data_IF_697476032189
#
_entry.id   IF_697476032189
#
_cell.length_a   1.000
_cell.length_b   1.000
_cell.length_c   1.000
_cell.angle_alpha   90.00
_cell.angle_beta   90.00
_cell.angle_gamma   90.00
#
_symmetry.space_group_name_H-M   'P 1'
#
loop_
_entity.id
_entity.type
_entity.pdbx_description
1 polymer ?
#
# COMPACT_ATOMS: atom_id res chain seq x y z
N UNK A 1 -9.88 22.98 16.24
CA UNK A 1 -9.63 21.97 17.35
C UNK A 1 -8.43 21.60 16.98
N UNK A 2 -7.71 21.12 17.36
CA UNK A 2 -6.48 20.13 16.72
C UNK A 2 -7.05 18.77 16.66
N UNK A 3 -7.01 17.92 15.43
CA UNK A 3 -7.23 16.63 14.89
C UNK A 3 -6.52 16.05 16.27
N UNK A 4 -6.90 15.10 16.74
CA UNK A 4 -6.63 13.68 17.49
C UNK A 4 -5.30 12.99 16.44
N UNK A 5 -3.76 13.11 17.17
CA UNK A 5 -2.52 12.02 16.41
C UNK A 5 -2.70 11.45 17.41
N UNK A 6 -2.67 9.92 17.57
CA UNK A 6 -2.34 8.64 18.24
C UNK A 6 -1.09 8.18 17.40
N UNK A 7 0.07 7.99 18.09
CA UNK A 7 1.11 6.97 17.62
C UNK A 7 1.03 5.82 17.99
N UNK A 8 0.89 5.06 17.79
CA UNK A 8 1.13 3.63 18.18
C UNK A 8 3.01 2.87 18.16
N UNK A 9 3.42 2.25 18.65
CA UNK A 9 4.48 1.18 18.69
C UNK A 9 4.03 0.20 18.37
N UNK A 10 3.15 -0.50 18.70
CA UNK A 10 2.69 -2.08 18.41
C UNK A 10 2.59 -2.27 17.10
N UNK A 11 3.89 -2.61 16.64
CA UNK A 11 3.74 -3.92 15.07
C UNK A 11 2.38 -4.87 14.79
N UNK A 12 1.43 -4.61 13.93
CA UNK A 12 0.38 -5.68 13.36
C UNK A 12 1.31 -6.71 12.94
N UNK A 13 1.56 -7.83 13.41
CA UNK A 13 2.60 -9.10 12.64
C UNK A 13 1.16 -9.73 11.73
N UNK A 14 -0.29 -9.71 12.10
CA UNK A 14 -1.20 -10.44 10.70
C UNK A 14 -0.80 -9.42 9.19
N UNK A 15 -0.04 -8.14 9.42
CA UNK A 15 -0.13 -7.72 8.47
C UNK A 15 0.96 -7.75 8.11
N UNK A 16 2.20 -7.77 8.76
CA UNK A 16 3.32 -8.24 8.67
C UNK A 16 3.40 -9.44 7.70
N UNK A 17 2.73 -10.69 8.28
CA UNK A 17 3.04 -11.64 7.91
C UNK A 17 1.95 -11.86 6.36
N UNK A 18 1.21 -10.96 6.11
CA UNK A 18 1.05 -10.89 4.51
C UNK A 18 1.77 -10.30 3.80
N UNK A 19 2.36 -9.09 4.45
CA UNK A 19 3.32 -8.75 3.72
C UNK A 19 4.56 -9.51 3.35
N UNK A 20 5.06 -10.60 4.35
CA UNK A 20 6.05 -11.63 4.05
C UNK A 20 5.67 -12.33 2.84
N UNK A 21 4.19 -12.91 2.47
CA UNK A 21 4.13 -13.99 1.67
C UNK A 21 3.55 -13.10 0.56
N UNK A 22 3.05 -11.99 0.27
CA UNK A 22 3.09 -10.95 -0.81
C UNK A 22 4.74 -11.07 -1.33
N UNK A 23 5.35 -10.68 -0.38
CA UNK A 23 7.15 -10.27 -0.96
C UNK A 23 7.87 -11.75 -1.67
N UNK A 24 7.49 -12.74 -0.91
CA UNK A 24 7.80 -13.98 -1.11
C UNK A 24 7.66 -14.31 -2.64
N UNK A 25 6.23 -14.21 -2.73
CA UNK A 25 5.69 -15.20 -3.64
C UNK A 25 5.68 -13.93 -5.13
N UNK A 26 5.64 -12.53 -4.97
CA UNK A 26 4.95 -11.76 -6.35
C UNK A 26 6.59 -10.71 -6.18
N UNK A 27 7.50 -10.28 -5.02
CA UNK A 27 8.49 -9.45 -5.41
C UNK A 27 9.78 -9.42 -4.57
N UNK A 28 9.87 -10.99 -5.15
CA UNK A 28 11.23 -11.38 -4.16
C UNK A 28 12.74 -10.62 -4.77
N UNK A 29 12.72 -10.18 -6.12
CA UNK A 29 13.84 -9.52 -6.37
C UNK A 29 13.61 -7.93 -5.88
N UNK A 30 12.57 -7.54 -6.24
CA UNK A 30 12.17 -6.10 -5.77
C UNK A 30 12.81 -5.73 -4.51
N UNK A 31 12.64 -6.58 -3.30
CA UNK A 31 13.04 -6.16 -2.18
C UNK A 31 14.56 -5.62 -1.81
N UNK A 32 15.79 -6.47 -2.92
CA UNK A 32 16.98 -6.00 -2.79
C UNK A 32 17.40 -4.67 -3.70
N UNK A 33 16.36 -4.77 -4.87
CA UNK A 33 16.43 -2.95 -5.30
C UNK A 33 15.89 -2.23 -4.63
N UNK A 34 15.16 -2.20 -3.62
CA UNK A 34 14.79 -1.18 -2.66
C UNK A 34 15.47 -0.91 -2.03
N UNK A 35 16.33 -2.07 -0.68
CA UNK A 35 17.88 -1.72 -0.61
C UNK A 35 18.71 -0.61 -0.93
N UNK A 36 19.17 -1.59 -2.09
CA UNK A 36 20.33 -0.58 -3.13
C UNK A 36 19.25 0.94 -3.07
N UNK A 37 18.07 1.37 -3.54
CA UNK A 37 17.81 2.40 -4.05
C UNK A 37 18.07 3.62 -3.02
N UNK A 38 17.51 3.12 -1.50
CA UNK A 38 17.50 4.10 -0.51
C UNK A 38 19.02 3.60 0.08
N UNK A 39 20.07 2.74 0.05
CA UNK A 39 21.33 3.12 0.96
C UNK A 39 22.03 4.33 0.84
N UNK A 40 22.03 5.42 -0.16
CA UNK A 40 22.45 6.16 -0.26
C UNK A 40 22.06 7.22 0.57
N UNK A 41 20.63 6.98 1.22
CA UNK A 41 19.83 7.85 2.35
C UNK A 41 20.45 7.85 3.86
N UNK A 42 21.06 6.63 3.80
CA UNK A 42 21.60 6.39 5.50
C UNK A 42 23.48 6.51 5.61
N UNK A 43 23.89 6.86 4.49
CA UNK A 43 25.23 7.06 4.86
C UNK A 43 25.54 7.59 6.19
N UNK A 44 25.06 8.47 6.68
CA UNK A 44 25.08 8.62 8.37
C UNK A 44 24.79 8.21 9.21
N UNK A 45 23.76 6.84 9.14
CA UNK A 45 23.46 6.03 9.63
C UNK A 45 23.33 4.57 9.32
N UNK A 46 24.87 4.20 8.87
CA UNK A 46 24.55 2.69 8.19
C UNK A 46 24.58 1.43 8.76
N UNK A 47 24.62 1.48 10.42
CA UNK A 47 24.46 0.78 11.69
C UNK A 47 23.40 0.29 11.61
N UNK A 48 22.32 1.42 11.58
CA UNK A 48 20.45 1.35 11.84
C UNK A 48 19.65 0.71 10.37
N UNK A 49 20.25 0.98 9.22
CA UNK A 49 19.99 0.28 7.82
C UNK A 49 20.11 -0.60 7.90
N UNK A 50 21.77 -1.15 8.46
CA UNK A 50 22.34 -2.50 8.64
C UNK A 50 21.10 -3.46 9.24
N UNK A 51 20.77 -2.67 10.31
CA UNK A 51 20.37 -3.88 11.74
C UNK A 51 19.02 -4.23 11.63
N UNK A 52 18.35 -2.89 10.72
CA UNK A 52 17.06 -3.54 10.24
C UNK A 52 17.42 -4.28 9.19
N UNK A 53 18.00 -4.37 8.31
CA UNK A 53 18.00 -5.12 7.11
C UNK A 53 18.23 -6.62 7.36
N UNK A 54 19.41 -6.48 8.03
CA UNK A 54 19.92 -7.65 8.55
C UNK A 54 18.57 -8.27 9.39
N UNK A 55 17.75 -7.87 10.09
CA UNK A 55 16.77 -9.00 10.80
C UNK A 55 15.87 -9.36 9.91
N UNK A 56 15.15 -8.16 8.99
CA UNK A 56 14.29 -8.97 7.98
C UNK A 56 14.89 -9.48 6.82
N UNK A 57 15.92 -9.74 6.57
CA UNK A 57 15.99 -11.25 5.73
C UNK A 57 16.49 -12.27 6.44
N UNK A 58 16.73 -12.05 7.75
CA UNK A 58 16.61 -13.18 8.78
C UNK A 58 15.48 -13.92 8.62
N UNK A 59 14.20 -12.55 9.14
CA UNK A 59 12.86 -13.05 9.39
C UNK A 59 12.29 -13.93 7.82
N UNK A 60 12.06 -12.94 7.31
CA UNK A 60 12.10 -13.32 5.69
C UNK A 60 12.40 -15.23 5.63
N UNK A 61 13.68 -15.48 5.78
CA UNK A 61 14.69 -16.82 5.69
C UNK A 61 13.53 -17.68 5.93
N UNK A 62 13.34 -17.05 7.82
CA UNK A 62 12.74 -18.59 8.68
C UNK A 62 11.60 -18.53 8.03
N UNK A 63 10.62 -17.15 8.03
CA UNK A 63 9.43 -17.85 7.08
C UNK A 63 9.23 -18.90 5.91
N UNK A 64 10.23 -18.58 4.83
CA UNK A 64 10.12 -19.39 4.03
C UNK A 64 10.91 -20.40 3.98
N UNK A 65 12.12 -20.79 5.30
CA UNK A 65 12.16 -22.39 5.34
C UNK A 65 11.07 -22.93 6.24
N UNK A 66 10.34 -22.47 6.96
CA UNK A 66 9.17 -23.13 7.78
C UNK A 66 7.75 -23.40 7.11
N UNK A 67 7.78 -22.49 5.93
CA UNK A 67 6.62 -23.01 5.05
C UNK A 67 6.89 -23.54 3.84
N UNK A 68 8.17 -23.57 3.47
CA UNK A 68 8.45 -24.42 2.50
C UNK A 68 7.56 -25.75 1.78
N UNK A 69 7.09 -26.65 2.58
CA UNK A 69 6.30 -27.60 2.06
C UNK A 69 5.00 -27.10 1.78
N UNK A 70 4.40 -25.73 1.87
CA UNK A 70 2.97 -25.57 1.37
C UNK A 70 3.08 -24.22 0.22
N UNK A 71 4.39 -24.34 -0.19
CA UNK A 71 4.81 -23.13 -1.10
C UNK A 71 3.38 -23.08 -2.23
N UNK A 72 2.87 -24.30 -2.91
CA UNK A 72 2.09 -24.38 -3.78
C UNK A 72 0.42 -23.37 -3.43
N UNK A 73 0.17 -24.14 -2.11
CA UNK A 73 -0.69 -23.47 -1.10
C UNK A 73 -0.78 -21.72 -0.84
N UNK A 74 0.26 -21.83 -0.32
CA UNK A 74 0.35 -20.51 -0.31
C UNK A 74 0.58 -19.28 -1.62
N UNK A 75 1.41 -20.00 -2.90
CA UNK A 75 1.03 -19.43 -3.92
C UNK A 75 -0.44 -19.28 -4.44
N UNK A 76 -1.60 -19.97 -4.08
CA UNK A 76 -2.37 -19.87 -4.82
C UNK A 76 -3.46 -18.70 -4.22
N UNK A 77 -3.15 -18.64 -2.52
CA UNK A 77 -3.81 -17.57 -1.85
C UNK A 77 -2.97 -15.73 -2.62
N UNK A 78 -1.58 -15.88 -2.28
CA UNK A 78 -0.74 -14.61 -2.22
C UNK A 78 -0.40 -14.40 -4.08
N UNK A 79 -0.66 -14.97 -4.73
CA UNK A 79 0.08 -14.88 -6.50
C UNK A 79 -0.92 -13.90 -7.19
N UNK A 80 -0.49 -12.96 -7.32
CA UNK A 80 -1.12 -11.74 -8.21
C UNK A 80 -1.78 -12.78 -9.39
N UNK A 81 -2.38 -12.34 -10.00
CA UNK A 81 -3.24 -13.58 -10.95
C UNK A 81 -4.01 -12.06 -12.09
N UNK A 82 -4.02 -10.80 -11.89
CA UNK A 82 -4.49 -10.12 -12.20
C UNK A 82 -4.02 -8.71 -12.38
N UNK A 83 -3.58 -7.40 -12.71
CA UNK A 83 -2.70 -6.57 -12.46
C UNK A 83 -3.87 -5.53 -11.15
N UNK A 84 -5.29 -5.90 -11.60
CA UNK A 84 -6.30 -5.05 -10.40
C UNK A 84 -6.75 -6.21 -9.49
N UNK A 85 -6.50 -7.54 -9.43
CA UNK A 85 -6.54 -8.36 -8.66
C UNK A 85 -4.96 -9.13 -7.24
N UNK A 86 -5.32 -7.86 -6.54
CA UNK A 86 -3.70 -8.07 -5.68
C UNK A 86 -3.85 -9.76 -5.01
N UNK A 87 -4.06 -10.11 -4.62
CA UNK A 87 -3.91 -11.80 -4.04
C UNK A 87 -5.26 -12.08 -3.46
N UNK A 88 -5.71 -13.67 -3.09
CA UNK A 88 -6.54 -13.63 -2.94
C UNK A 88 -6.90 -13.59 -1.29
N UNK A 89 -5.53 -13.94 -1.10
CA UNK A 89 -5.24 -13.96 0.34
C UNK A 89 -5.37 -12.60 1.38
N UNK A 90 -5.07 -11.32 0.66
CA UNK A 90 -5.37 -10.14 1.08
C UNK A 90 -6.67 -9.61 1.05
N UNK A 91 -7.51 -10.36 0.06
CA UNK A 91 -8.64 -9.78 0.20
C UNK A 91 -9.37 -10.69 1.03
N UNK A 92 -9.37 -11.83 1.70
CA UNK A 92 -9.88 -12.62 3.07
C UNK A 92 -9.89 -11.68 3.85
N UNK A 93 -8.67 -10.97 4.08
CA UNK A 93 -8.15 -10.09 5.45
C UNK A 93 -8.31 -8.72 5.24
N UNK A 94 -8.67 -8.20 4.23
CA UNK A 94 -8.68 -6.63 3.81
C UNK A 94 -10.28 -6.59 4.71
N UNK A 95 -10.96 -7.41 4.45
CA UNK A 95 -12.80 -7.78 5.05
C UNK A 95 -12.48 -7.09 6.60
N UNK A 96 -11.42 -6.87 7.03
CA UNK A 96 -11.47 -6.62 8.48
C UNK A 96 -10.13 -5.38 9.00
N UNK A 97 -10.06 -4.33 7.59
CA UNK A 97 -9.18 -3.44 7.85
C UNK A 97 -9.45 -2.17 8.71
N UNK A 98 -10.69 -2.35 9.49
CA UNK A 98 -10.64 -1.06 9.86
C UNK A 98 -10.47 -0.89 11.64
N UNK A 99 -9.42 -1.89 12.29
CA UNK A 99 -9.09 -1.42 13.39
C UNK A 99 -7.72 -1.82 13.76
N UNK A 100 -6.84 -1.24 14.58
CA UNK A 100 -5.91 -1.46 14.33
C UNK A 100 -5.44 -2.59 15.50
N UNK A 101 -6.71 -3.66 15.93
CA UNK A 101 -6.24 -4.79 16.48
C UNK A 101 -5.19 -6.05 15.83
N UNK A 102 -4.01 -6.56 16.53
CA UNK A 102 -3.07 -6.73 16.26
C UNK A 102 -3.06 -8.52 16.30
N UNK A 103 -4.34 -8.65 17.06
CA UNK A 103 -4.54 -10.46 16.97
C UNK A 103 -5.60 -11.17 16.07
N UNK A 104 -4.38 -12.05 15.40
CA UNK A 104 -5.37 -12.59 14.42
C UNK A 104 -6.80 -13.07 14.61
N UNK A 105 -7.00 -14.01 16.36
CA UNK A 105 -8.25 -14.10 16.92
C UNK A 105 -9.52 -12.72 16.57
N UNK A 106 -9.00 -11.78 16.45
CA UNK A 106 -10.21 -10.60 16.55
C UNK A 106 -10.69 -10.35 15.24
N UNK A 107 -9.50 -10.97 14.34
CA UNK A 107 -9.86 -10.86 12.68
C UNK A 107 -10.59 -11.63 12.73
N UNK A 108 -10.48 -13.00 13.07
CA UNK A 108 -11.56 -14.15 12.99
C UNK A 108 -13.07 -13.71 13.79
N UNK A 109 -13.06 -13.34 15.04
CA UNK A 109 -14.46 -12.95 15.68
C UNK A 109 -15.03 -12.05 14.99
N UNK A 110 -14.19 -11.15 14.20
CA UNK A 110 -14.66 -9.95 13.35
C UNK A 110 -15.41 -10.85 12.34
N UNK A 111 -14.96 -11.38 10.87
CA UNK A 111 -15.35 -11.90 10.19
C UNK A 111 -16.65 -12.92 10.40
N UNK A 112 -16.81 -13.80 11.67
CA UNK A 112 -17.70 -14.93 12.31
C UNK A 112 -19.05 -13.69 12.27
N UNK A 113 -19.11 -12.52 12.96
CA UNK A 113 -19.78 -11.85 13.44
C UNK A 113 -20.89 -10.73 12.67
N UNK A 114 -19.80 -10.77 11.14
CA UNK A 114 -20.16 -10.20 10.13
C UNK A 114 -21.38 -10.50 9.30
N UNK A 115 -22.62 -9.73 9.31
CA UNK A 115 -23.58 -10.20 8.29
C UNK A 115 -23.68 -10.52 7.26
N UNK A 116 -24.25 -11.20 6.08
CA UNK A 116 -23.86 -11.19 5.04
C UNK A 116 -23.75 -10.39 3.91
N UNK A 117 -24.72 -9.45 4.10
CA UNK A 117 -24.90 -8.07 3.81
C UNK A 117 -23.75 -6.82 3.43
N UNK A 118 -22.97 -7.21 5.32
CA UNK A 118 -21.22 -6.50 5.00
C UNK A 118 -20.78 -7.26 5.21
N UNK A 119 -20.98 -8.98 4.84
CA UNK A 119 -19.65 -9.72 3.93
C UNK A 119 -19.81 -9.35 2.26
N UNK A 120 -21.07 -8.91 1.40
CA UNK A 120 -21.20 -8.53 0.42
C UNK A 120 -20.63 -7.29 -0.05
N UNK A 121 -20.95 -6.29 0.78
CA UNK A 121 -20.72 -5.16 0.69
C UNK A 121 -18.97 -4.86 0.33
N UNK A 122 -18.26 -5.42 1.74
CA UNK A 122 -16.73 -5.56 1.57
C UNK A 122 -16.12 -6.41 0.47
N UNK A 123 -16.70 -7.18 0.08
CA UNK A 123 -16.07 -8.15 -1.37
C UNK A 123 -16.30 -6.86 -2.31
N UNK A 124 -17.66 -6.47 -2.80
CA UNK A 124 -17.48 -5.44 -3.81
C UNK A 124 -16.76 -4.48 -3.84
N UNK A 125 -16.51 -3.99 -2.29
CA UNK A 125 -15.31 -2.90 -2.02
C UNK A 125 -14.24 -2.84 -2.65
N UNK A 126 -13.72 -4.50 -2.62
CA UNK A 126 -12.48 -4.74 -2.67
C UNK A 126 -12.29 -5.02 -4.18
N UNK A 127 -13.40 -5.82 -4.98
CA UNK A 127 -13.28 -6.21 -6.59
C UNK A 127 -13.42 -4.52 -7.41
N UNK A 128 -13.86 -3.22 -6.75
CA UNK A 128 -13.92 -2.03 -7.18
C UNK A 128 -12.86 -0.96 -6.63
N UNK A 129 -11.56 -1.84 -6.16
CA UNK A 129 -10.96 -1.02 -5.48
C UNK A 129 -10.36 -0.03 -7.02
N UNK A 130 -10.37 0.19 -7.79
CA UNK A 130 -9.92 0.90 -8.95
C UNK A 130 -10.91 1.38 -9.51
N UNK A 131 -12.49 1.79 -9.25
CA UNK A 131 -13.41 2.00 -9.47
C UNK A 131 -14.29 2.03 -10.02
N UNK A 132 -14.06 1.17 -11.16
CA UNK A 132 -14.06 0.56 -13.03
C UNK A 132 -15.68 0.73 -12.85
N UNK A 133 -16.39 0.63 -12.20
CA UNK A 133 -17.59 0.10 -12.36
C UNK A 133 -18.46 1.55 -11.63
N UNK A 134 -19.46 2.09 -12.55
CA UNK A 134 -20.52 3.63 -12.44
C UNK A 134 -21.56 3.01 -11.45
N UNK A 135 -21.44 1.86 -10.62
CA UNK A 135 -22.21 1.38 -9.72
C UNK A 135 -22.13 1.98 -8.71
N UNK A 136 -23.03 2.30 -7.64
CA UNK A 136 -22.74 2.92 -6.17
C UNK A 136 -22.77 1.42 -5.36
N UNK A 137 -21.87 0.82 -4.56
CA UNK A 137 -21.62 -0.06 -3.92
C UNK A 137 -22.69 -0.01 -2.67
N UNK A 138 -23.16 1.00 -2.57
CA UNK A 138 -24.67 1.11 -1.60
C UNK A 138 -25.66 0.26 -2.18
N UNK A 139 -25.77 0.68 -3.21
CA UNK A 139 -26.77 -0.61 -3.89
C UNK A 139 -26.70 -2.22 -4.12
N UNK A 140 -25.58 -2.67 -3.69
CA UNK A 140 -25.36 -4.32 -3.23
C UNK A 140 -25.62 -4.43 -2.47
N UNK A 141 -26.25 -5.22 -2.09
CA UNK A 141 -26.55 -5.65 -0.86
C UNK A 141 -26.77 -7.21 -0.18
N UNK A 142 -27.04 -7.96 -1.56
CA UNK A 142 -27.03 -9.45 -1.75
C UNK A 142 -26.00 -10.27 -2.44
N UNK A 143 -26.15 -11.61 -2.27
CA UNK A 143 -25.19 -12.27 -2.82
C UNK A 143 -25.27 -12.16 -4.47
N UNK A 144 -26.87 -12.00 -5.03
CA UNK A 144 -26.75 -12.05 -6.49
C UNK A 144 -26.82 -10.53 -6.63
N UNK A 145 -27.06 -9.53 -6.26
CA UNK A 145 -26.20 -8.17 -6.55
C UNK A 145 -24.62 -8.30 -6.51
N UNK A 146 -24.16 -9.09 -5.81
CA UNK A 146 -22.66 -8.99 -6.09
C UNK A 146 -22.16 -9.85 -7.13
N UNK A 147 -23.12 -11.02 -7.40
CA UNK A 147 -22.69 -11.82 -8.65
C UNK A 147 -22.89 -10.98 -10.01
N UNK A 148 -24.19 -10.29 -10.11
CA UNK A 148 -24.10 -9.56 -10.90
C UNK A 148 -23.14 -7.81 -11.36
N UNK A 149 -22.72 -7.89 -10.67
CA UNK A 149 -21.67 -7.13 -9.97
C UNK A 149 -20.41 -7.23 -11.23
N UNK A 150 -19.82 -8.43 -10.05
CA UNK A 150 -18.99 -9.52 -11.12
C UNK A 150 -19.02 -9.44 -12.11
N UNK A 151 -20.07 -9.87 -13.13
CA UNK A 151 -20.68 -10.35 -14.19
C UNK A 151 -20.27 -8.97 -15.13
N UNK A 152 -20.88 -7.73 -14.33
CA UNK A 152 -20.47 -6.72 -15.18
C UNK A 152 -19.29 -5.93 -14.96
N UNK A 153 -18.23 -6.56 -14.44
CA UNK A 153 -16.66 -6.25 -14.26
C UNK A 153 -16.45 -6.47 -15.82
N UNK A 154 -14.76 -5.55 -16.42
CA UNK A 154 -13.96 -5.38 -17.03
C UNK A 154 -12.88 -6.80 -17.31
N UNK A 155 -12.88 -7.10 -15.88
CA UNK A 155 -12.21 -8.58 -15.83
C UNK A 155 -12.59 -9.83 -16.77
N UNK A 156 -11.51 -10.66 -16.99
CA UNK A 156 -11.49 -12.09 -17.56
C UNK A 156 -12.41 -12.71 -16.98
N UNK A 157 -13.28 -13.61 -17.72
CA UNK A 157 -13.99 -14.81 -17.27
C UNK A 157 -13.58 -15.26 -16.33
N UNK A 158 -11.98 -15.67 -16.15
CA UNK A 158 -11.29 -16.49 -15.46
C UNK A 158 -11.70 -16.04 -13.82
N UNK A 159 -11.10 -14.91 -13.80
CA UNK A 159 -11.36 -13.83 -12.67
C UNK A 159 -13.05 -13.97 -12.13
N UNK A 160 -13.51 -13.56 -13.18
CA UNK A 160 -14.52 -13.47 -12.55
C UNK A 160 -14.95 -14.63 -11.64
N UNK A 161 -14.91 -15.64 -12.13
CA UNK A 161 -15.34 -17.24 -11.71
C UNK A 161 -14.53 -17.45 -10.59
N UNK A 162 -13.35 -17.30 -10.59
CA UNK A 162 -12.71 -17.09 -9.19
C UNK A 162 -13.45 -16.02 -7.79
N UNK A 163 -13.50 -15.12 -8.38
CA UNK A 163 -14.23 -14.16 -7.48
C UNK A 163 -15.59 -14.86 -6.64
N UNK A 164 -16.05 -15.26 -7.64
CA UNK A 164 -17.40 -15.51 -7.49
C UNK A 164 -17.36 -17.20 -6.02
N UNK A 165 -16.65 -18.18 -6.70
CA UNK A 165 -15.88 -19.06 -6.52
C UNK A 165 -15.48 -18.58 -4.08
N UNK A 166 -14.27 -17.33 -4.46
CA UNK A 166 -13.67 -17.09 -3.46
C UNK A 166 -15.36 -16.82 -2.55
N UNK A 167 -16.07 -16.01 -2.72
CA UNK A 167 -17.20 -15.34 -2.20
C UNK A 167 -18.18 -16.25 -1.37
N UNK A 168 -18.46 -17.49 -2.80
CA UNK A 168 -19.29 -18.62 -2.17
C UNK A 168 -18.47 -19.14 -0.93
N UNK A 169 -17.69 -19.15 -0.97
CA UNK A 169 -16.80 -20.20 -0.05
C UNK A 169 -15.70 -19.60 0.75
N UNK A 170 -16.32 -18.33 0.82
CA UNK A 170 -15.78 -17.57 2.24
C UNK A 170 -15.22 -18.25 2.84
N UNK A 171 -15.71 -18.69 4.08
CA UNK A 171 -15.74 -19.02 5.60
C UNK A 171 -14.78 -20.10 5.20
N UNK A 172 -14.57 -20.97 4.05
CA UNK A 172 -13.16 -22.18 3.88
C UNK A 172 -11.75 -21.22 3.60
N UNK A 173 -11.80 -20.13 2.66
CA UNK A 173 -11.00 -19.64 2.17
C UNK A 173 -10.55 -19.12 3.31
N UNK A 174 -10.85 -18.10 4.38
CA UNK A 174 -10.97 -17.55 4.95
C UNK A 174 -10.16 -18.24 5.91
N UNK A 175 -10.84 -19.57 6.62
CA UNK A 175 -9.92 -20.25 7.34
C UNK A 175 -8.04 -20.38 7.23
N UNK A 176 -8.60 -21.14 5.78
CA UNK A 176 -7.32 -21.64 5.51
C UNK A 176 -5.74 -20.56 5.17
N UNK A 177 -6.58 -19.15 4.71
CA UNK A 177 -5.58 -17.99 5.00
C UNK A 177 -5.56 -17.83 6.46
N UNK A 178 -6.14 -17.86 7.55
CA UNK A 178 -5.99 -17.61 8.62
C UNK A 178 -4.92 -18.63 9.07
N UNK A 179 -4.92 -20.07 9.08
CA UNK A 179 -4.05 -21.28 9.18
C UNK A 179 -2.95 -20.45 8.78
N UNK A 180 -2.52 -20.50 7.63
CA UNK A 180 -1.22 -19.93 7.19
C UNK A 180 -0.67 -18.67 7.83
N UNK A 181 -1.86 -17.68 8.26
CA UNK A 181 -1.30 -16.61 8.86
C UNK A 181 -0.86 -16.94 10.46
N UNK A 182 -1.56 -17.80 11.05
CA UNK A 182 -1.40 -18.02 12.62
C UNK A 182 0.19 -18.83 12.47
N UNK A 183 0.36 -19.45 11.62
CA UNK A 183 1.92 -19.90 11.59
C UNK A 183 3.00 -19.30 11.28
N UNK A 184 3.39 -17.91 10.85
CA UNK A 184 3.85 -17.09 10.65
C UNK A 184 3.77 -15.82 11.92
N UNK A 185 2.70 -15.89 12.25
CA UNK A 185 2.07 -14.38 13.71
C UNK A 185 2.90 -15.56 14.73
N UNK A 186 2.60 -16.79 15.19
CA UNK A 186 3.25 -17.56 16.01
C UNK A 186 5.06 -17.41 15.96
N UNK A 187 5.14 -17.92 14.74
CA UNK A 187 6.77 -17.62 14.56
C UNK A 187 7.67 -16.27 14.88
N UNK A 188 6.52 -14.86 14.37
CA UNK A 188 7.38 -13.93 14.80
C UNK A 188 7.17 -13.43 15.89
N UNK A 189 6.28 -13.98 16.80
CA UNK A 189 6.11 -13.67 17.95
C UNK A 189 6.63 -13.92 19.24
N UNK A 190 7.24 -15.99 18.80
CA UNK A 190 8.20 -16.54 19.32
C UNK A 190 9.77 -15.55 19.45
N UNK A 191 10.13 -16.06 18.07
CA UNK A 191 11.31 -15.82 17.46
C UNK A 191 11.92 -14.32 17.69
N UNK A 192 10.92 -13.32 17.20
CA UNK A 192 11.13 -11.77 17.10
C UNK A 192 10.74 -10.80 17.58
N UNK A 193 9.91 -11.10 18.62
CA UNK A 193 8.58 -10.49 19.21
C UNK A 193 9.64 -9.57 19.65
N UNK A 194 10.50 -9.58 20.85
CA UNK A 194 11.42 -8.62 21.06
C UNK A 194 11.86 -7.18 20.60
N UNK A 195 12.46 -8.07 19.41
CA UNK A 195 13.51 -7.42 18.39
C UNK A 195 12.09 -6.20 17.50
N UNK A 196 10.96 -7.01 17.11
CA UNK A 196 10.03 -6.36 16.50
C UNK A 196 9.48 -5.28 17.33
N UNK A 197 9.43 -5.74 18.76
CA UNK A 197 8.88 -4.46 19.45
C UNK A 197 9.91 -3.17 20.00
N UNK A 198 11.13 -3.56 19.71
CA UNK A 198 12.28 -2.54 19.66
C UNK A 198 12.25 -1.46 18.70
N UNK A 199 11.78 -2.03 17.70
CA UNK A 199 11.45 -1.40 16.23
C UNK A 199 10.36 -0.54 16.22
N UNK A 200 9.43 -1.15 16.49
CA UNK A 200 8.28 -0.51 16.94
C UNK A 200 8.20 1.23 17.87
N UNK A 201 8.84 0.67 19.34
CA UNK A 201 9.26 1.63 20.48
C UNK A 201 10.24 2.53 19.69
N UNK A 202 11.29 2.40 18.69
CA UNK A 202 12.15 3.15 17.78
C UNK A 202 11.18 4.32 17.49
N UNK A 203 10.34 3.46 16.67
CA UNK A 203 9.32 4.41 15.73
C UNK A 203 8.41 5.12 16.79
N UNK A 204 8.07 4.79 17.35
CA UNK A 204 7.17 5.28 18.67
C UNK A 204 7.91 6.77 19.48
N UNK A 205 9.03 6.35 19.96
CA UNK A 205 9.69 7.84 20.07
C UNK A 205 10.07 8.46 19.44
N UNK A 206 10.50 8.17 18.19
CA UNK A 206 10.89 9.31 17.20
C UNK A 206 9.93 9.84 16.61
N UNK A 207 8.59 9.54 16.26
CA UNK A 207 7.33 10.35 15.99
C UNK A 207 6.52 11.60 16.85
N UNK A 208 7.23 10.84 18.32
CA UNK A 208 6.30 11.59 19.36
C UNK A 208 7.17 12.62 19.86
N UNK A 209 8.34 12.70 19.37
CA UNK A 209 9.39 14.03 19.28
C UNK A 209 8.87 14.80 17.91
N UNK A 210 8.74 14.08 17.07
CA UNK A 210 8.54 14.89 15.69
C UNK A 210 7.04 15.78 15.73
N UNK A 211 5.71 15.47 16.78
CA UNK A 211 5.32 15.64 17.17
C UNK A 211 4.66 16.60 18.02
N UNK A 212 5.50 16.56 18.86
CA UNK A 212 6.14 18.50 19.62
C UNK A 212 6.33 19.17 18.47
N UNK A 213 7.11 19.10 17.45
CA UNK A 213 7.71 20.42 17.02
C UNK A 213 7.18 21.06 15.35
N UNK A 214 6.29 19.80 15.24
CA UNK A 214 5.75 20.32 13.65
C UNK A 214 4.15 19.60 13.71
N UNK A 215 3.32 19.44 12.68
CA UNK A 215 2.53 18.96 12.44
C UNK A 215 2.70 17.80 11.87
N UNK A 216 2.54 16.22 12.23
CA UNK A 216 2.84 14.84 11.13
C UNK A 216 2.02 15.05 10.17
N UNK A 217 0.83 15.17 9.78
CA UNK A 217 0.25 15.23 8.66
C UNK A 217 0.69 16.25 8.03
N UNK A 218 1.10 17.59 7.68
CA UNK A 218 2.01 18.66 6.62
C UNK A 218 3.12 17.47 6.31
N UNK A 219 3.88 16.85 7.30
CA UNK A 219 5.47 16.14 6.74
C UNK A 219 4.35 15.35 5.82
N UNK A 220 3.56 13.93 6.46
CA UNK A 220 3.14 12.84 5.77
C UNK A 220 2.59 13.19 4.39
N UNK A 221 2.07 14.61 4.02
CA UNK A 221 1.68 15.16 2.41
C UNK A 221 2.91 15.64 1.56
N UNK A 222 3.80 16.00 2.96
CA UNK A 222 5.03 16.77 2.03
C UNK A 222 5.62 14.97 1.62
N UNK A 223 5.75 14.16 2.25
CA UNK A 223 6.46 13.29 2.05
C UNK A 223 5.70 12.43 0.51
N UNK A 224 3.81 12.06 0.78
CA UNK A 224 3.76 11.84 -0.08
C UNK A 224 3.18 11.91 -1.42
N UNK A 225 3.56 13.36 -1.17
CA UNK A 225 2.83 13.99 -2.11
C UNK A 225 1.16 13.77 -2.55
N UNK A 226 0.64 13.27 -1.54
CA UNK A 226 -0.62 13.27 -1.68
C UNK A 226 -1.55 14.01 -0.68
N UNK A 227 -2.41 14.76 -0.70
CA UNK A 227 -3.27 15.60 -0.44
C UNK A 227 -5.11 14.73 0.29
N UNK A 228 -5.31 14.73 1.10
CA UNK A 228 -6.32 13.99 1.84
C UNK A 228 -6.93 14.90 2.92
N UNK A 229 -8.14 14.40 2.77
CA UNK A 229 -9.01 15.16 3.86
C UNK A 229 -9.17 13.98 5.24
N UNK A 230 -8.02 14.68 5.93
CA UNK A 230 -8.43 13.47 7.40
C UNK A 230 -10.02 13.66 7.89
N UNK A 231 -9.81 12.31 8.59
CA UNK A 231 -11.07 11.82 9.10
C UNK A 231 -11.82 12.88 10.07
N UNK A 232 -12.25 13.30 10.87
CA UNK A 232 -12.95 14.74 12.31
C UNK A 232 -12.62 13.61 13.17
N UNK A 233 -12.21 12.38 13.40
CA UNK A 233 -12.07 11.96 14.26
C UNK A 233 -10.27 11.80 14.49
N UNK A 234 -9.88 11.92 14.11
CA UNK A 234 -8.03 12.43 13.72
C UNK A 234 -7.61 10.95 12.84
N UNK A 235 -6.10 10.56 13.36
CA UNK A 235 -5.10 9.95 12.42
C UNK A 235 -4.12 9.08 13.25
N UNK A 236 -4.37 7.69 13.38
CA UNK A 236 -3.19 6.84 13.70
C UNK A 236 -2.23 6.56 13.11
N UNK A 237 -1.27 6.92 13.61
CA UNK A 237 -0.04 6.40 12.52
C UNK A 237 0.78 5.06 13.83
N UNK A 238 0.86 4.45 12.31
CA UNK A 238 1.24 3.08 12.84
C UNK A 238 2.91 2.51 12.02
N UNK A 239 3.41 1.83 12.73
CA UNK A 239 4.92 1.06 12.11
C UNK A 239 4.51 -0.04 11.22
N UNK A 240 5.37 -0.11 10.32
CA UNK A 240 5.27 -1.32 9.46
C UNK A 240 6.65 -1.76 9.10
N UNK A 241 7.01 -3.20 9.26
CA UNK A 241 8.48 -3.35 9.14
C UNK A 241 8.72 -4.36 7.44
N UNK A 242 8.05 -4.83 7.48
CA UNK A 242 8.10 -5.18 5.73
C UNK A 242 7.80 -4.13 4.49
N UNK A 243 7.75 -3.23 4.77
CA UNK A 243 7.68 -1.53 4.20
C UNK A 243 8.30 -0.76 4.46
N UNK A 244 9.89 -1.20 5.21
CA UNK A 244 10.52 -0.22 5.53
C UNK A 244 10.30 1.14 4.79
N UNK A 245 10.55 1.62 3.70
CA UNK A 245 10.15 2.99 3.26
C UNK A 245 8.71 3.00 2.57
N UNK A 246 7.94 2.15 3.22
CA UNK A 246 6.47 2.51 2.46
C UNK A 246 6.15 3.49 2.94
N UNK A 247 4.22 4.34 2.57
CA UNK A 247 3.61 4.67 3.20
C UNK A 247 2.21 3.99 2.93
N UNK A 248 1.19 3.55 3.57
CA UNK A 248 0.11 3.46 3.56
C UNK A 248 -0.65 4.45 3.82
N UNK A 249 -1.91 4.54 3.14
CA UNK A 249 -2.99 5.19 3.69
C UNK A 249 -4.13 4.89 3.68
N UNK A 250 -5.09 4.78 4.69
CA UNK A 250 -6.01 4.26 4.79
C UNK A 250 -7.19 4.57 5.65
N UNK A 251 -8.35 5.45 4.88
CA UNK A 251 -9.17 6.11 5.02
C UNK A 251 -10.69 5.36 5.00
N UNK A 252 -11.61 6.21 5.82
CA UNK A 252 -12.83 5.35 5.58
C UNK A 252 -13.75 6.30 5.08
N UNK A 253 -14.35 5.91 4.21
CA UNK A 253 -15.49 6.81 3.20
C UNK A 253 -16.71 7.41 3.84
N UNK A 254 -17.68 6.44 4.31
CA UNK A 254 -18.93 6.57 4.74
C UNK A 254 -18.69 7.15 5.95
N UNK A 255 -17.95 6.37 7.26
CA UNK A 255 -17.76 6.83 8.23
C UNK A 255 -16.94 7.29 9.14
N UNK A 256 -16.99 8.43 8.30
CA UNK A 256 -15.82 10.29 8.98
C UNK A 256 -15.75 10.19 10.80
N UNK A 257 -16.77 9.35 11.51
CA UNK A 257 -16.23 9.35 13.08
C UNK A 257 -15.31 8.15 13.48
N UNK A 258 -14.36 7.09 12.07
CA UNK A 258 -13.71 6.51 12.55
C UNK A 258 -12.16 7.25 12.33
N UNK A 259 -10.92 7.14 12.90
CA UNK A 259 -9.80 7.73 12.70
C UNK A 259 -8.81 7.16 11.39
N UNK A 260 -8.61 7.91 10.58
CA UNK A 260 -7.85 7.53 9.40
C UNK A 260 -6.68 6.86 9.99
N UNK A 261 -5.77 5.53 8.93
CA UNK A 261 -4.83 4.70 9.65
C UNK A 261 -3.31 4.96 8.27
N UNK A 262 -2.55 5.73 9.49
CA UNK A 262 -1.14 5.58 8.21
C UNK A 262 -0.39 4.78 8.79
N UNK A 263 0.19 4.05 7.76
CA UNK A 263 1.08 3.11 7.91
C UNK A 263 1.94 3.52 7.46
N UNK A 264 3.40 3.78 8.31
CA UNK A 264 4.93 4.56 8.10
C UNK A 264 5.98 3.16 8.25
N UNK A 265 6.66 3.38 6.94
CA UNK A 265 7.65 1.85 7.01
C UNK A 265 8.87 2.88 8.13
N UNK A 266 9.19 2.19 9.63
CA UNK A 266 10.20 2.05 10.35
C UNK A 266 11.47 2.69 10.21
N UNK A 267 11.83 2.80 8.47
CA UNK A 267 12.67 3.36 8.05
C UNK A 267 12.66 4.65 7.63
N UNK A 268 11.38 5.09 7.35
CA UNK A 268 10.63 6.42 7.16
C UNK A 268 11.12 7.69 8.14
N UNK A 269 12.15 8.31 8.09
CA UNK A 269 11.97 9.48 8.97
C UNK A 269 12.37 11.18 8.12
N UNK A 270 12.57 12.56 8.24
CA UNK A 270 12.57 13.56 8.23
C UNK A 270 14.39 13.43 7.04
N UNK A 271 14.70 12.86 8.08
CA UNK A 271 16.28 12.66 6.94
C UNK A 271 16.39 11.87 5.60
N UNK A 272 15.42 10.46 5.82
CA UNK A 272 14.98 10.15 4.34
C UNK A 272 14.14 10.93 3.54
N UNK A 273 13.78 12.03 4.17
CA UNK A 273 12.97 12.95 3.10
C UNK A 273 13.83 13.80 2.54
N UNK A 274 14.26 14.44 3.71
CA UNK A 274 15.32 15.78 3.11
C UNK A 274 16.63 15.54 2.29
N UNK A 275 17.02 14.20 2.08
CA UNK A 275 18.67 13.38 1.29
C UNK A 275 17.65 13.60 -0.12
N UNK A 276 16.56 13.44 -0.76
CA UNK A 276 16.21 13.19 -1.65
C UNK A 276 16.20 14.36 -2.62
N UNK A 277 17.25 15.57 -2.47
CA UNK A 277 17.10 16.93 -2.58
C UNK A 277 18.34 16.82 -4.17
N UNK A 278 19.61 16.09 -4.16
CA UNK A 278 20.22 15.60 -4.84
C UNK A 278 19.85 14.44 -6.05
N UNK A 279 19.69 14.64 -6.90
CA UNK A 279 19.48 13.22 -8.74
C UNK A 279 20.80 12.99 -8.54
N UNK A 280 20.67 11.64 -8.38
CA UNK A 280 21.63 10.24 -8.86
C UNK A 280 21.55 10.28 -10.60
N UNK A 281 22.62 9.32 -10.85
CA UNK A 281 22.45 9.04 -12.23
C UNK A 281 21.54 8.40 -12.20
N UNK A 282 21.18 7.43 -11.58
CA UNK A 282 20.23 6.27 -11.68
C UNK A 282 18.67 7.06 -11.83
N UNK A 283 18.30 8.28 -11.26
CA UNK A 283 17.25 9.15 -11.18
C UNK A 283 17.21 9.75 -12.37
N UNK A 284 18.16 10.00 -13.09
CA UNK A 284 17.97 10.69 -14.37
C UNK A 284 17.71 9.65 -15.36
N UNK A 285 18.18 8.57 -15.32
CA UNK A 285 18.23 7.51 -16.29
C UNK A 285 16.11 6.85 -16.17
N UNK A 286 16.27 6.71 -14.87
CA UNK A 286 14.76 6.59 -14.76
C UNK A 286 13.79 7.75 -15.31
N UNK A 287 13.68 8.48 -15.02
CA UNK A 287 13.58 10.11 -15.65
C UNK A 287 13.03 10.05 -17.03
N UNK A 288 14.08 10.02 -17.45
CA UNK A 288 14.81 9.52 -19.17
C UNK A 288 13.85 8.40 -19.73
N UNK A 289 13.55 7.36 -18.68
CA UNK A 289 12.77 6.52 -19.38
C UNK A 289 11.27 6.92 -19.21
N UNK A 290 10.90 7.25 -17.81
CA UNK A 290 9.56 7.58 -17.77
C UNK A 290 9.05 8.56 -18.65
N UNK A 291 9.59 10.09 -19.41
CA UNK A 291 9.19 10.53 -20.24
C UNK A 291 9.51 10.75 -21.64
N UNK A 292 10.70 9.21 -21.85
CA UNK A 292 10.50 8.80 -23.19
C UNK A 292 9.21 7.71 -23.60
N UNK A 293 8.41 7.47 -22.87
CA UNK A 293 7.47 6.50 -22.77
C UNK A 293 5.94 7.45 -23.13
N UNK A 294 5.49 6.95 -24.35
CA UNK A 294 4.21 8.04 -24.94
C UNK A 294 3.21 7.64 -23.73
N UNK A 295 2.36 6.63 -23.42
CA UNK A 295 1.70 6.51 -22.47
C UNK A 295 1.87 7.69 -21.36
N UNK A 296 3.03 7.75 -21.17
CA UNK A 296 3.39 8.21 -19.29
C UNK A 296 3.22 9.89 -19.82
N UNK A 297 3.89 10.01 -20.93
CA UNK A 297 3.58 11.59 -21.37
C UNK A 297 2.17 12.20 -21.38
N UNK A 298 1.01 11.25 -22.49
CA UNK A 298 -0.05 11.56 -23.00
C UNK A 298 -1.17 11.72 -20.96
N UNK A 299 -0.31 11.10 -20.32
CA UNK A 299 -1.37 10.87 -19.02
C UNK A 299 -0.70 12.45 -18.19
N UNK A 300 0.44 12.38 -18.16
CA UNK A 300 0.84 14.26 -17.96
C UNK A 300 -0.02 15.50 -18.58
N UNK A 301 0.12 15.11 -20.05
CA UNK A 301 -0.58 16.35 -20.31
C UNK A 301 -2.01 16.34 -20.09
N UNK A 302 -2.50 15.17 -19.69
CA UNK A 302 -3.86 14.93 -19.65
C UNK A 302 -4.43 15.71 -18.22
N UNK A 303 -3.73 15.32 -17.47
CA UNK A 303 -3.60 15.72 -16.10
C UNK A 303 -3.37 17.17 -15.65
N UNK A 304 -2.40 17.61 -16.66
CA UNK A 304 -1.89 19.45 -16.33
C UNK A 304 -3.21 19.75 -16.93
N UNK A 305 -4.09 19.67 -17.83
CA UNK A 305 -5.09 20.28 -18.01
C UNK A 305 -6.03 20.41 -17.01
N UNK A 306 -6.99 19.49 -16.11
CA UNK A 306 -7.61 19.02 -15.03
C UNK A 306 -6.84 17.84 -14.39
N UNK A 307 -7.36 17.31 -12.58
CA UNK A 307 -7.36 16.23 -12.47
C UNK A 307 -8.03 15.32 -12.96
N UNK A 308 -7.54 13.83 -12.94
CA UNK A 308 -8.29 13.18 -13.37
C UNK A 308 -8.10 11.64 -12.57
N UNK A 309 -9.01 10.62 -12.54
CA UNK A 309 -8.83 9.45 -12.15
C UNK A 309 -8.70 8.34 -13.17
N UNK A 310 -7.85 7.01 -12.49
CA UNK A 310 -7.20 6.11 -13.11
C UNK A 310 -8.84 5.82 -14.40
N UNK A 311 -9.98 5.67 -14.13
CA UNK A 311 -10.89 5.45 -15.04
C UNK A 311 -10.93 6.22 -15.98
N UNK A 312 -11.02 7.57 -15.60
CA UNK A 312 -10.78 8.79 -16.91
C UNK A 312 -9.81 8.30 -18.14
N UNK A 313 -8.36 8.62 -17.13
CA UNK A 313 -7.09 8.36 -17.83
C UNK A 313 -7.40 6.68 -18.78
N UNK A 314 -7.96 5.97 -18.16
CA UNK A 314 -8.38 4.72 -19.14
C UNK A 314 -9.29 4.54 -20.24
N UNK A 315 -10.19 5.24 -20.27
CA UNK A 315 -10.91 5.43 -21.62
C UNK A 315 -10.65 6.41 -22.11
N UNK A 316 -9.78 7.73 -21.68
CA UNK A 316 -9.38 8.24 -22.94
C UNK A 316 -8.46 8.45 -23.46
N UNK A 317 -7.43 7.40 -23.08
CA UNK A 317 -6.10 6.53 -23.58
C UNK A 317 -6.91 5.83 -24.46
N UNK A 318 -7.24 4.67 -23.78
CA UNK A 318 -7.95 3.54 -24.15
C UNK A 318 -6.98 2.47 -24.35
N UNK A 319 -6.44 2.33 -22.74
CA UNK A 319 -5.47 1.50 -21.95
C UNK A 319 -6.06 0.94 -20.85
N UNK A 320 -5.27 -0.54 -20.81
CA UNK A 320 -6.38 -0.80 -19.56
C UNK A 320 -5.92 -0.13 -18.03
N UNK A 321 -7.14 -0.36 -17.18
CA UNK A 321 -6.54 0.12 -15.78
C UNK A 321 -5.66 -0.33 -15.29
N UNK A 322 -4.83 -1.41 -15.43
CA UNK A 322 -3.60 -2.21 -14.86
C UNK A 322 -2.42 -1.36 -15.47
N UNK A 323 -2.20 -0.89 -16.98
CA UNK A 323 -1.72 -0.64 -17.50
C UNK A 323 -1.92 0.98 -17.06
N UNK A 324 -2.72 1.57 -16.60
CA UNK A 324 -2.86 3.10 -16.30
C UNK A 324 -2.22 3.52 -15.01
N UNK A 325 -2.89 2.26 -14.04
CA UNK A 325 -2.21 1.88 -13.00
C UNK A 325 -0.50 1.95 -12.77
N UNK A 326 -0.02 1.51 -13.30
CA UNK A 326 1.41 1.19 -13.50
C UNK A 326 1.70 2.36 -13.87
N UNK A 327 1.19 3.28 -15.31
CA UNK A 327 2.23 4.47 -15.05
C UNK A 327 1.59 5.40 -14.45
N UNK A 328 0.26 5.16 -13.94
CA UNK A 328 0.43 6.85 -13.05
C UNK A 328 1.78 6.36 -11.44
N UNK A 329 1.32 4.88 -10.85
CA UNK A 329 2.39 4.32 -9.92
C UNK A 329 3.89 5.03 -10.22
N UNK A 330 4.13 4.84 -11.40
CA UNK A 330 5.57 5.15 -11.84
C UNK A 330 6.03 6.69 -11.99
N UNK A 331 4.90 7.48 -12.43
CA UNK A 331 5.11 8.84 -12.17
C UNK A 331 4.83 9.57 -11.30
N UNK A 332 3.75 9.06 -10.25
CA UNK A 332 3.77 9.50 -9.20
C UNK A 332 4.70 9.18 -8.08
N UNK A 333 5.68 8.21 -8.36
CA UNK A 333 6.61 7.09 -7.19
C UNK A 333 7.63 8.60 -7.57
N UNK A 334 7.95 9.38 -8.55
CA UNK A 334 8.94 10.18 -8.99
C UNK A 334 8.51 11.49 -8.60
N UNK A 335 7.07 11.45 -8.00
CA UNK A 335 6.49 13.30 -7.56
C UNK A 335 6.04 13.71 -9.18
N UNK A 336 6.29 13.55 -10.23
CA UNK A 336 5.45 13.92 -10.90
C UNK A 336 4.06 14.30 -11.04
N UNK A 337 3.39 13.50 -10.33
CA UNK A 337 2.11 13.70 -9.93
C UNK A 337 1.65 14.13 -8.90
N UNK A 338 0.87 14.85 -8.05
CA UNK A 338 0.06 15.06 -6.96
C UNK A 338 -1.24 13.94 -7.14
N UNK A 339 -1.37 13.52 -6.02
CA UNK A 339 -2.52 12.75 -5.90
C UNK A 339 -3.38 13.29 -4.52
N UNK A 340 -4.80 13.42 -4.82
CA UNK A 340 -5.86 13.86 -4.27
C UNK A 340 -7.11 12.73 -3.71
N UNK A 341 -7.34 12.96 -2.20
CA UNK A 341 -8.08 11.48 -2.67
C UNK A 341 -9.39 12.21 -2.04
N UNK A 342 -10.81 11.88 -2.88
CA UNK A 342 -11.68 12.64 -2.57
C UNK A 342 -13.23 11.25 -2.84
N UNK A 343 -13.83 10.81 -2.25
CA UNK A 343 -14.90 10.39 -2.33
C UNK A 343 -14.79 9.36 -3.06
N UNK A 344 -13.71 8.19 -2.56
CA UNK A 344 -13.12 6.92 -2.80
C UNK A 344 -12.38 6.91 -4.04
N UNK A 345 -11.98 8.08 -4.29
CA UNK A 345 -11.39 7.99 -5.74
C UNK A 345 -10.03 8.91 -5.68
N UNK A 346 -9.02 8.45 -6.03
CA UNK A 346 -8.02 9.22 -6.46
C UNK A 346 -7.59 9.67 -7.88
N UNK A 347 -7.84 11.29 -7.15
CA UNK A 347 -7.37 12.19 -8.18
C UNK A 347 -5.79 12.13 -8.82
N UNK A 348 -5.19 12.65 -9.73
CA UNK A 348 -4.03 12.60 -10.45
C UNK A 348 -3.87 14.15 -10.95
N UNK A 349 -3.18 15.03 -10.74
CA UNK A 349 -2.97 16.23 -11.13
C UNK A 349 -1.78 16.17 -11.30
N UNK A 350 -0.72 17.39 -12.24
CA UNK A 350 0.43 17.54 -12.64
C UNK A 350 1.21 18.42 -11.26
N UNK A 351 2.12 17.62 -10.87
CA UNK A 351 3.01 18.32 -10.01
C UNK A 351 3.80 19.61 -10.67
N UNK A 352 3.67 20.53 -10.94
CA UNK A 352 4.47 21.57 -11.88
C UNK A 352 5.79 21.33 -11.43
N UNK A 353 5.82 22.31 -9.96
CA UNK A 353 6.75 22.60 -9.07
C UNK A 353 8.09 21.48 -9.64
N UNK A 354 7.36 20.35 -9.09
CA UNK A 354 8.74 18.76 -8.89
C UNK A 354 8.87 18.79 -10.55
N UNK A 355 8.25 18.80 -11.35
CA UNK A 355 8.61 18.80 -13.21
C UNK A 355 9.61 19.74 -13.17
N UNK A 356 9.22 21.09 -13.15
CA UNK A 356 10.65 22.00 -13.07
C UNK A 356 11.94 21.75 -12.29
N UNK A 357 11.65 21.46 -11.05
CA UNK A 357 12.89 21.23 -10.24
C UNK A 357 13.55 19.87 -10.64
N UNK A 358 12.99 19.38 -11.62
CA UNK A 358 13.43 18.11 -11.74
C UNK A 358 14.03 18.41 -13.01
N UNK A 359 13.41 19.37 -13.73
CA UNK A 359 14.62 19.85 -14.90
C UNK A 359 15.75 20.48 -14.74
N UNK A 360 15.54 21.43 -13.61
CA UNK A 360 16.26 21.94 -13.36
C UNK A 360 17.90 21.13 -12.91
N UNK A 361 17.50 19.81 -11.98
CA UNK A 361 18.51 19.32 -11.69
C UNK A 361 19.16 18.03 -12.39
N UNK A 362 18.30 17.81 -13.89
CA UNK A 362 19.02 17.00 -14.50
C UNK A 362 20.15 18.47 -15.35
N UNK A 363 19.71 20.09 -15.58
CA UNK A 363 20.55 20.77 -16.51
C UNK A 363 21.57 20.41 -15.52
N UNK A 364 22.06 20.88 -14.15
CA UNK A 364 22.91 21.22 -13.25
C UNK A 364 23.63 19.91 -13.67
N UNK A 365 23.01 18.47 -13.50
CA UNK A 365 24.00 17.34 -13.64
C UNK A 365 24.79 17.44 -15.10
N UNK A 366 24.33 17.59 -15.88
CA UNK A 366 25.21 17.31 -17.07
C UNK A 366 25.72 18.79 -16.78
N UNK A 367 25.49 19.89 -16.96
CA UNK A 367 26.68 21.13 -16.52
C UNK A 367 27.93 21.17 -15.70
N UNK A 368 27.87 20.18 -14.97
CA UNK A 368 29.01 19.54 -14.03
C UNK A 368 29.38 18.61 -14.49
N UNK A 369 29.66 18.07 -15.68
CA UNK A 369 30.36 17.22 -16.74
C UNK A 369 31.15 17.72 -17.28
#
# INVERSE_FOLDING_TARGET
>A
MKKKLQIISQVNLVEEAIGILSIWINREEDMQKLWQKYSGNFQDRPDELRECRDLLQEIYHSVKEHLSGKKERIEYYFKSRAADFSTLGHLALLWNNQKYDNSLQSYEERFAGMTEAQKVKQFAAIIDIDATLNTSLSAINTAADLIAFIEASAYENEVKWEAIKIFTLQEVYYNEVCSILREIVELLQDSYGERIDRLGQKFYDYWTGVQQESDIKDILQEMTKVTWQSSEAGIILMPVIFQPFGIGIYTEDEDRSLMDILRVGILIDRHFILKNKEISKEEIVEAGKLLSDKSKVDILELVSKRPCYGKELSNVLKLSTATISYHVNALHGMGLLKADINANKVYYSLNRERLLEYLDQIKEYFMKL
#
